data_IF_443051893549
#
_entry.id   IF_443051893549
#
_cell.length_a   1.000
_cell.length_b   1.000
_cell.length_c   1.000
_cell.angle_alpha   90.00
_cell.angle_beta   90.00
_cell.angle_gamma   90.00
#
_symmetry.space_group_name_H-M   'P 1'
#
loop_
_entity.id
_entity.type
_entity.pdbx_description
1 polymer ?
#
# COMPACT_ATOMS: atom_id res chain seq x y z
N UNK A 1 51.72 -6.74 0.14
CA UNK A 1 52.00 -5.80 0.25
C UNK A 1 51.70 -5.12 1.52
N UNK A 2 52.50 -4.42 2.44
CA UNK A 2 52.20 -3.81 3.37
C UNK A 2 52.22 -1.94 2.93
N UNK A 3 50.63 -2.10 3.77
CA UNK A 3 50.14 -0.36 3.70
C UNK A 3 51.09 0.46 4.67
N UNK A 4 51.34 1.69 4.09
CA UNK A 4 52.72 2.69 4.75
C UNK A 4 51.66 2.80 6.11
N UNK A 5 52.96 3.60 7.07
CA UNK A 5 51.87 3.96 8.34
C UNK A 5 51.34 5.14 8.60
N UNK A 6 51.21 5.78 7.17
CA UNK A 6 51.00 7.36 6.95
C UNK A 6 49.26 6.92 6.09
N UNK A 7 48.91 5.90 5.40
CA UNK A 7 47.99 5.69 4.54
C UNK A 7 47.14 5.25 5.74
N UNK A 8 46.95 4.18 6.79
CA UNK A 8 46.38 3.71 7.71
C UNK A 8 46.10 4.88 8.58
N UNK A 9 46.72 5.60 9.28
CA UNK A 9 46.56 6.94 9.76
C UNK A 9 45.81 7.95 9.55
N UNK A 10 45.65 7.69 7.96
CA UNK A 10 44.79 8.83 7.25
C UNK A 10 43.34 8.13 7.06
N UNK A 11 43.45 6.90 6.61
CA UNK A 11 42.67 6.08 6.65
C UNK A 11 41.40 6.32 8.08
N UNK A 12 42.42 5.90 9.22
CA UNK A 12 41.36 5.85 10.57
C UNK A 12 41.15 7.57 10.64
N UNK A 13 41.41 8.31 10.51
CA UNK A 13 41.28 9.72 10.74
C UNK A 13 39.93 10.11 9.92
N UNK A 14 39.79 9.49 8.21
CA UNK A 14 38.81 9.74 7.24
C UNK A 14 37.96 9.00 8.58
N UNK A 15 38.16 8.01 8.89
CA UNK A 15 36.92 6.98 9.27
C UNK A 15 36.26 7.94 10.36
N UNK A 16 37.37 8.12 11.25
CA UNK A 16 36.57 9.40 12.94
C UNK A 16 35.75 10.35 12.25
N UNK A 17 36.10 10.79 11.31
CA UNK A 17 35.61 12.00 10.75
C UNK A 17 34.23 11.58 10.34
N UNK A 18 33.97 10.74 9.56
CA UNK A 18 32.88 10.07 8.93
C UNK A 18 31.92 9.40 10.17
N UNK A 19 32.27 8.91 11.10
CA UNK A 19 32.14 8.66 12.13
C UNK A 19 31.57 9.64 13.32
N UNK A 20 32.09 10.73 13.37
CA UNK A 20 31.93 11.87 13.87
C UNK A 20 31.38 13.06 12.77
N UNK A 21 30.68 12.61 12.12
CA UNK A 21 29.68 13.27 11.10
C UNK A 21 28.58 13.49 12.09
N UNK A 22 28.29 15.46 12.04
CA UNK A 22 27.82 15.81 13.24
C UNK A 22 25.85 15.47 13.23
N UNK A 23 25.88 14.18 14.27
CA UNK A 23 24.23 13.40 14.67
C UNK A 23 23.26 15.21 14.44
N UNK A 24 22.37 14.92 12.97
CA UNK A 24 21.65 16.11 13.37
C UNK A 24 20.85 15.60 14.29
N UNK A 25 20.74 17.25 15.50
CA UNK A 25 20.35 17.31 16.84
C UNK A 25 18.66 16.94 16.06
N UNK A 26 17.91 16.29 16.94
CA UNK A 26 16.71 16.29 16.93
C UNK A 26 15.72 17.23 16.26
N UNK A 27 15.95 18.59 16.99
CA UNK A 27 15.70 19.74 16.08
C UNK A 27 15.72 20.24 14.99
N UNK A 28 17.08 19.58 14.24
CA UNK A 28 17.43 19.61 12.78
C UNK A 28 16.70 18.53 11.46
N UNK A 29 15.67 18.16 12.12
CA UNK A 29 14.83 16.77 11.14
C UNK A 29 14.26 17.26 10.97
N UNK A 30 13.07 17.29 9.54
CA UNK A 30 12.53 17.94 8.95
C UNK A 30 10.91 17.11 9.53
N UNK A 31 11.10 15.85 10.22
CA UNK A 31 10.51 15.17 10.47
C UNK A 31 10.69 14.81 11.70
N UNK A 32 10.20 15.61 12.88
CA UNK A 32 10.76 15.62 14.01
C UNK A 32 9.86 15.17 15.11
N UNK A 33 8.69 14.26 15.20
CA UNK A 33 7.17 14.25 15.80
C UNK A 33 7.03 13.02 15.46
N UNK A 34 6.82 12.03 16.70
CA UNK A 34 6.51 10.79 16.16
C UNK A 34 4.94 10.43 16.19
N UNK A 35 4.24 9.76 15.60
CA UNK A 35 2.44 9.43 16.01
C UNK A 35 2.59 7.77 16.07
N UNK A 36 1.95 7.29 17.09
CA UNK A 36 2.10 5.86 17.02
C UNK A 36 0.53 5.03 16.96
N UNK A 37 0.10 4.18 16.42
CA UNK A 37 -0.96 3.48 16.74
C UNK A 37 -0.98 2.20 17.04
N UNK A 38 -1.97 1.67 17.44
CA UNK A 38 -2.42 0.21 17.50
C UNK A 38 -2.89 -0.35 16.92
N UNK A 39 -3.03 -1.57 16.26
CA UNK A 39 -3.60 -1.81 15.36
C UNK A 39 -4.35 -3.80 15.58
N UNK A 40 -5.21 -3.99 14.89
CA UNK A 40 -5.28 -5.40 15.21
C UNK A 40 -4.44 -5.82 14.14
N UNK A 41 -4.06 -7.37 14.30
CA UNK A 41 -3.44 -8.10 13.06
C UNK A 41 -3.97 -8.35 11.77
N UNK A 42 -5.30 -8.49 11.69
CA UNK A 42 -6.51 -7.75 10.35
C UNK A 42 -5.79 -6.93 9.66
N UNK A 43 -5.84 -5.52 10.58
CA UNK A 43 -5.93 -3.96 10.20
C UNK A 43 -4.19 -3.96 10.12
N UNK A 44 -3.16 -4.49 10.44
CA UNK A 44 -1.63 -4.26 10.38
C UNK A 44 -1.98 -5.20 8.72
N UNK A 45 -2.17 -5.94 8.37
CA UNK A 45 -2.08 -6.95 7.76
C UNK A 45 -2.36 -6.02 5.98
N UNK A 46 -3.73 -5.63 6.36
CA UNK A 46 -4.70 -4.86 5.19
C UNK A 46 -3.62 -4.18 5.15
N UNK A 47 -3.07 -2.68 5.87
CA UNK A 47 -2.11 -1.75 6.07
C UNK A 47 -0.46 -2.31 5.09
N UNK A 48 -0.38 -2.90 5.53
CA UNK A 48 1.35 -3.82 4.38
C UNK A 48 0.98 -3.90 3.24
N UNK A 49 -0.49 -4.71 3.42
CA UNK A 49 -0.76 -5.14 1.30
C UNK A 49 -1.15 -3.20 0.55
N UNK A 50 -1.71 -2.54 1.39
CA UNK A 50 -1.98 -1.52 0.72
C UNK A 50 -0.60 -0.43 0.31
N UNK A 51 0.37 -0.69 1.74
CA UNK A 51 1.48 0.00 1.29
C UNK A 51 2.64 -0.68 0.64
N UNK A 52 2.41 -2.21 0.34
CA UNK A 52 2.64 -2.83 -1.05
C UNK A 52 2.45 -2.66 -2.43
N UNK A 53 0.91 -2.11 -2.38
CA UNK A 53 0.26 -2.15 -3.92
C UNK A 53 0.90 -0.57 -4.31
N UNK A 54 1.06 0.33 -3.37
CA UNK A 54 1.06 2.06 -3.74
C UNK A 54 2.61 2.13 -3.78
N UNK A 55 3.39 1.38 -3.26
CA UNK A 55 5.09 1.34 -3.88
C UNK A 55 6.07 2.48 -3.11
N UNK A 56 4.84 3.06 -1.85
CA UNK A 56 5.32 4.25 -1.44
C UNK A 56 6.02 3.12 -0.12
N UNK A 57 7.12 4.28 0.64
CA UNK A 57 7.62 3.92 2.02
C UNK A 57 6.49 3.93 2.83
N UNK A 58 6.40 2.89 4.00
CA UNK A 58 5.40 3.07 4.97
C UNK A 58 4.76 4.42 6.06
N UNK A 59 6.20 5.14 5.93
CA UNK A 59 6.00 6.50 6.33
C UNK A 59 5.29 7.67 5.46
N UNK A 60 5.78 7.23 4.27
CA UNK A 60 5.40 8.22 2.81
C UNK A 60 3.82 8.08 2.57
N UNK A 61 3.58 6.84 2.62
CA UNK A 61 2.57 6.14 2.63
C UNK A 61 1.05 6.58 3.38
N UNK A 62 1.69 7.17 4.72
CA UNK A 62 0.67 7.33 5.66
C UNK A 62 0.67 8.76 5.97
N UNK A 63 1.50 9.76 5.64
CA UNK A 63 1.68 10.48 5.04
C UNK A 63 0.50 11.34 4.36
N UNK A 64 0.54 10.57 2.67
CA UNK A 64 -0.58 11.23 1.94
C UNK A 64 -1.71 10.82 2.50
N UNK A 65 -2.11 9.62 3.24
CA UNK A 65 -3.00 8.96 3.22
C UNK A 65 -4.11 10.37 4.33
N UNK A 66 -2.81 10.19 5.41
CA UNK A 66 -3.82 11.24 5.96
C UNK A 66 -3.53 12.74 5.70
N UNK A 67 -2.64 13.40 4.73
CA UNK A 67 -2.88 14.84 4.46
C UNK A 67 -3.77 14.88 2.98
N UNK A 68 -4.12 13.83 2.21
CA UNK A 68 -4.52 13.93 0.94
C UNK A 68 -5.55 12.51 0.98
N UNK A 69 -6.93 12.64 0.99
CA UNK A 69 -7.73 11.41 1.15
C UNK A 69 -7.62 10.92 -0.28
N UNK A 70 -7.38 10.98 -1.09
CA UNK A 70 -7.00 10.30 -2.69
C UNK A 70 -5.72 9.69 -2.51
N UNK A 71 -5.48 8.65 -2.61
CA UNK A 71 -4.01 7.70 -2.64
C UNK A 71 -3.72 7.84 -4.39
N UNK A 72 -2.84 8.88 -4.72
CA UNK A 72 -2.82 8.40 -6.47
C UNK A 72 -1.69 7.28 -6.78
N UNK A 73 -1.91 6.73 -7.45
CA UNK A 73 -1.00 6.03 -7.91
C UNK A 73 0.14 6.37 -8.71
N UNK A 74 1.43 5.81 -8.62
CA UNK A 74 2.35 6.05 -9.62
C UNK A 74 3.11 4.71 -10.38
N UNK A 75 2.88 4.63 -11.65
CA UNK A 75 2.86 3.27 -12.22
C UNK A 75 4.03 3.01 -12.04
N UNK A 76 4.94 2.00 -11.29
CA UNK A 76 6.23 1.51 -11.11
C UNK A 76 6.48 0.32 -11.60
N UNK A 77 7.39 -0.32 -11.79
CA UNK A 77 7.19 -1.94 -12.62
C UNK A 77 7.14 -2.92 -11.59
N UNK A 78 7.22 -2.65 -10.04
CA UNK A 78 7.23 -3.85 -9.15
C UNK A 78 5.35 -2.79 -8.75
N UNK A 79 4.52 -2.19 -9.03
CA UNK A 79 3.48 -2.12 -8.91
C UNK A 79 2.83 -3.41 -10.17
N UNK A 80 3.12 -2.69 -11.26
CA UNK A 80 2.76 -3.57 -12.24
C UNK A 80 3.14 -5.29 -12.08
N UNK A 81 4.18 -5.89 -11.30
CA UNK A 81 4.34 -7.14 -11.18
C UNK A 81 3.87 -7.79 -9.52
N UNK A 82 3.42 -6.65 -8.84
CA UNK A 82 2.43 -6.75 -7.97
C UNK A 82 1.03 -7.04 -8.37
N UNK A 83 0.41 -6.33 -9.19
CA UNK A 83 -0.84 -5.91 -9.98
C UNK A 83 -1.08 -7.36 -10.65
N UNK A 84 -0.06 -7.63 -11.19
CA UNK A 84 -0.06 -8.88 -12.43
C UNK A 84 -0.51 -10.38 -11.21
N UNK A 85 0.50 -10.39 -9.99
CA UNK A 85 0.36 -11.51 -9.40
C UNK A 85 -0.99 -11.38 -8.55
N UNK A 86 -1.18 -10.24 -8.13
CA UNK A 86 -2.83 -10.09 -7.41
C UNK A 86 -4.24 -10.51 -8.30
N UNK A 87 -3.95 -10.39 -9.71
CA UNK A 87 -4.82 -10.69 -10.61
C UNK A 87 -4.97 -12.72 -10.69
N UNK A 88 -3.29 -13.26 -11.22
CA UNK A 88 -2.94 -14.25 -11.39
C UNK A 88 -3.80 -14.91 -10.18
N UNK A 89 -3.54 -14.47 -8.96
CA UNK A 89 -4.01 -15.23 -7.58
C UNK A 89 -5.44 -15.15 -7.67
N UNK A 90 -6.30 -14.25 -8.08
CA UNK A 90 -7.92 -13.71 -8.49
C UNK A 90 -8.59 -14.86 -9.11
N UNK A 91 -7.53 -14.91 -10.20
CA UNK A 91 -8.09 -15.38 -11.63
C UNK A 91 -8.11 -17.31 -11.13
N UNK A 92 -7.12 -18.04 -10.54
CA UNK A 92 -7.10 -18.95 -9.84
C UNK A 92 -8.02 -19.46 -9.19
N UNK A 93 -8.68 -18.23 -8.22
CA UNK A 93 -9.65 -18.45 -7.17
C UNK A 93 -11.26 -18.43 -8.04
N UNK A 94 -10.87 -17.97 -9.25
CA UNK A 94 -11.99 -17.93 -10.18
C UNK A 94 -12.23 -19.23 -10.64
N UNK A 95 -11.11 -19.57 -11.05
CA UNK A 95 -11.24 -21.30 -12.01
C UNK A 95 -11.41 -22.31 -11.28
N UNK A 96 -11.12 -21.96 -9.68
CA UNK A 96 -11.44 -23.38 -9.12
C UNK A 96 -12.82 -23.13 -8.22
N UNK A 97 -13.49 -21.88 -8.64
CA UNK A 97 -14.88 -22.06 -8.20
C UNK A 97 -15.36 -22.85 -9.56
N UNK A 98 -15.99 -23.63 -8.88
CA UNK A 98 -17.11 -24.80 -9.82
C UNK A 98 -17.95 -23.73 -10.07
N UNK A 99 -18.27 -23.13 -10.49
CA UNK A 99 -19.35 -22.19 -11.14
C UNK A 99 -20.40 -23.30 -11.38
N UNK A 100 -22.26 -23.40 -11.06
CA UNK A 100 -22.69 -24.56 -11.30
C UNK A 100 -23.46 -24.07 -13.30
N UNK A 101 -23.56 -24.89 -13.41
CA UNK A 101 -24.10 -23.84 -15.06
C UNK A 101 -25.33 -23.19 -15.19
N UNK A 102 -25.84 -23.54 -13.84
CA UNK A 102 -26.63 -22.31 -13.72
C UNK A 102 -26.14 -21.08 -12.85
N UNK A 103 -26.02 -20.68 -12.39
CA UNK A 103 -24.93 -20.40 -11.05
C UNK A 103 -25.35 -18.63 -11.85
N UNK A 104 -24.76 -19.18 -13.40
CA UNK A 104 -25.04 -17.63 -14.45
C UNK A 104 -25.87 -17.37 -14.33
N UNK A 105 -26.77 -18.03 -14.41
CA UNK A 105 -28.26 -17.88 -14.93
C UNK A 105 -28.99 -16.95 -13.71
N UNK A 106 -28.94 -17.60 -12.23
CA UNK A 106 -29.19 -16.97 -10.88
C UNK A 106 -28.89 -15.75 -10.74
N UNK A 107 -27.23 -16.00 -10.96
CA UNK A 107 -26.43 -14.48 -10.88
C UNK A 107 -27.04 -13.40 -11.56
N UNK A 108 -27.83 -13.32 -12.88
CA UNK A 108 -28.25 -12.57 -14.19
C UNK A 108 -29.49 -12.44 -13.54
N UNK A 109 -30.79 -13.67 -13.02
CA UNK A 109 -32.15 -13.06 -12.59
C UNK A 109 -32.18 -12.18 -11.11
N UNK A 110 -31.11 -12.82 -10.28
CA UNK A 110 -30.91 -11.79 -8.54
C UNK A 110 -30.41 -10.51 -9.40
N UNK A 111 -29.54 -10.08 -10.44
CA UNK A 111 -29.23 -8.51 -10.53
C UNK A 111 -30.49 -8.07 -11.61
N UNK A 112 -31.15 -9.06 -12.11
CA UNK A 112 -32.63 -8.07 -12.75
C UNK A 112 -33.39 -7.49 -11.44
N UNK A 113 -33.49 -8.37 -10.36
CA UNK A 113 -34.21 -8.67 -9.56
C UNK A 113 -33.80 -7.64 -8.68
N UNK A 114 -32.73 -7.27 -8.31
CA UNK A 114 -31.85 -5.60 -7.60
C UNK A 114 -32.02 -4.83 -8.50
N UNK A 115 -32.12 -4.75 -9.56
CA UNK A 115 -32.68 -3.59 -10.85
C UNK A 115 -33.54 -2.98 -10.64
N UNK A 116 -34.86 -3.74 -10.57
CA UNK A 116 -36.23 -3.91 -10.45
C UNK A 116 -36.74 -3.23 -9.42
N UNK A 117 -36.29 -3.95 -7.80
CA UNK A 117 -36.50 -3.24 -6.61
C UNK A 117 -35.55 -1.48 -6.42
N UNK A 118 -34.53 -1.83 -7.38
CA UNK A 118 -33.96 -0.40 -7.09
C UNK A 118 -34.77 0.71 -7.86
N UNK A 119 -35.59 0.27 -9.11
CA UNK A 119 -36.50 0.79 -9.39
C UNK A 119 -37.74 1.49 -9.11
N UNK A 120 -38.30 0.60 -8.51
CA UNK A 120 -39.48 0.70 -7.44
C UNK A 120 -38.84 1.29 -5.83
N UNK A 121 -37.93 1.48 -5.97
CA UNK A 121 -37.38 2.58 -4.28
C UNK A 121 -36.87 3.75 -5.13
N UNK A 122 -36.66 3.91 -5.83
CA UNK A 122 -35.67 5.23 -6.82
C UNK A 122 -36.97 6.06 -7.57
N UNK A 123 -38.42 5.42 -7.45
CA UNK A 123 -39.51 5.75 -8.38
C UNK A 123 -40.23 6.82 -7.26
N UNK A 124 -40.51 8.20 -8.30
CA UNK A 124 -40.35 9.44 -7.21
C UNK A 124 -42.70 8.98 -6.55
N UNK A 125 -42.53 9.29 -5.26
CA UNK A 125 -43.63 9.24 -4.81
C UNK A 125 -44.93 9.83 -5.37
N UNK A 126 -45.72 9.15 -5.92
CA UNK A 126 -46.57 9.98 -6.71
C UNK A 126 -47.82 10.97 -5.95
N UNK A 127 -47.20 11.66 -4.56
CA UNK A 127 -47.86 12.37 -3.48
C UNK A 127 -46.75 13.48 -3.54
N UNK A 128 -45.68 13.26 -3.82
CA UNK A 128 -44.69 14.60 -4.13
C UNK A 128 -44.93 15.55 -5.66
#
# INVERSE_FOLDING_TARGET
>A
MFRSKGRIENEKKVRAKILNGHKKTEKKRVRNKTVSFRLSEEENKLLDDLIASSGLLKQDYILEALLEHEVTYFGSPKMATGLSLKLDELLSKIETLKVEPNLLEELIYIEKICNLYLSIKNAPNPKD
#
